data_IF_495801119000
#
_entry.id   IF_495801119000
#
_cell.length_a   1.000
_cell.length_b   1.000
_cell.length_c   1.000
_cell.angle_alpha   90.00
_cell.angle_beta   90.00
_cell.angle_gamma   90.00
#
_symmetry.space_group_name_H-M   'P 1'
#
loop_
_entity.id
_entity.type
_entity.pdbx_description
1 polymer ?
#
# COMPACT_ATOMS: atom_id res chain seq x y z
N UNK A 1 -12.13 -6.57 21.81
CA UNK A 1 -13.36 -5.95 21.01
C UNK A 1 -14.28 -6.43 22.25
N UNK A 2 -14.65 -5.53 22.91
CA UNK A 2 -15.32 -4.51 22.97
C UNK A 2 -14.97 -3.53 23.51
N UNK A 3 -15.05 -2.16 23.45
CA UNK A 3 -14.71 -1.25 24.43
C UNK A 3 -15.87 -0.21 24.39
N UNK A 4 -16.94 -0.44 25.42
CA UNK A 4 -17.81 0.33 25.92
C UNK A 4 -17.68 1.94 26.01
N UNK A 5 -18.78 2.45 24.76
CA UNK A 5 -18.63 3.96 24.69
C UNK A 5 -19.74 3.95 25.84
N UNK A 6 -19.74 4.73 27.16
CA UNK A 6 -20.61 5.11 27.88
C UNK A 6 -21.38 6.91 27.25
N UNK A 7 -22.69 6.89 27.25
CA UNK A 7 -22.97 8.41 27.36
C UNK A 7 -23.64 8.53 28.68
N UNK A 8 -23.09 9.97 28.90
CA UNK A 8 -23.35 10.92 29.94
C UNK A 8 -24.70 11.69 29.77
N UNK A 9 -25.05 11.13 31.12
CA UNK A 9 -26.45 11.84 31.00
C UNK A 9 -26.54 13.71 30.65
N UNK A 10 -26.55 14.11 30.04
CA UNK A 10 -26.69 15.39 29.37
C UNK A 10 -27.04 15.60 27.67
N UNK A 11 -26.78 14.27 27.09
CA UNK A 11 -27.60 13.88 25.71
C UNK A 11 -26.21 14.75 24.51
N UNK A 12 -25.00 15.46 25.02
CA UNK A 12 -24.14 16.10 24.49
C UNK A 12 -23.06 15.13 23.51
N UNK A 13 -23.46 15.11 22.40
CA UNK A 13 -22.60 14.76 21.17
C UNK A 13 -21.77 15.44 20.81
N UNK A 14 -20.13 15.00 21.51
CA UNK A 14 -19.16 15.89 21.16
C UNK A 14 -18.74 16.43 19.62
N UNK A 15 -18.80 17.39 19.14
CA UNK A 15 -18.44 18.29 18.94
C UNK A 15 -16.77 17.84 17.73
N UNK A 16 -17.17 16.59 17.29
CA UNK A 16 -15.68 16.69 15.88
C UNK A 16 -16.36 16.55 14.96
N UNK A 17 -17.10 17.47 14.22
CA UNK A 17 -17.97 17.46 12.94
C UNK A 17 -17.85 18.89 12.19
N UNK A 18 -17.14 19.57 13.05
CA UNK A 18 -17.88 20.93 12.40
C UNK A 18 -16.70 21.66 12.39
N UNK A 19 -15.51 21.23 11.71
CA UNK A 19 -14.11 21.57 11.32
C UNK A 19 -13.76 21.04 9.91
N UNK A 20 -14.68 20.78 8.90
CA UNK A 20 -14.15 20.46 8.23
C UNK A 20 -15.09 21.19 6.78
N UNK A 21 -15.19 22.45 7.19
CA UNK A 21 -16.28 23.08 6.64
C UNK A 21 -15.30 24.78 5.98
N UNK A 22 -13.88 24.25 4.80
CA UNK A 22 -13.34 25.60 4.78
C UNK A 22 -12.79 25.03 3.47
N UNK A 23 -13.30 25.36 2.75
CA UNK A 23 -12.91 25.17 1.14
C UNK A 23 -12.25 24.00 0.03
N UNK A 24 -12.63 24.56 -1.13
CA UNK A 24 -12.48 23.57 -1.54
C UNK A 24 -11.47 23.13 -2.75
N UNK A 25 -10.23 22.73 -2.55
CA UNK A 25 -8.92 22.63 -2.93
C UNK A 25 -9.12 21.87 -4.53
N UNK A 26 -9.58 22.57 -5.47
CA UNK A 26 -9.45 21.88 -6.63
C UNK A 26 -8.09 21.50 -6.70
N UNK A 27 -7.89 20.13 -6.98
CA UNK A 27 -6.74 18.95 -6.87
C UNK A 27 -6.10 19.90 -9.01
N UNK A 28 -5.05 20.94 -8.50
CA UNK A 28 -4.37 21.85 -9.87
C UNK A 28 -3.67 20.43 -10.45
N UNK A 29 -4.12 20.02 -11.30
CA UNK A 29 -3.77 19.19 -12.06
C UNK A 29 -2.05 19.70 -12.64
N UNK A 30 -2.34 20.57 -12.36
CA UNK A 30 -0.95 21.89 -13.13
C UNK A 30 0.55 22.00 -12.26
N UNK A 31 0.61 21.09 -11.33
CA UNK A 31 2.01 21.01 -10.87
C UNK A 31 3.11 20.34 -11.80
N UNK A 32 3.29 21.27 -12.52
CA UNK A 32 4.93 20.67 -12.87
C UNK A 32 5.35 19.66 -13.72
N UNK A 33 5.13 19.99 -14.78
CA UNK A 33 6.27 19.40 -16.12
C UNK A 33 7.32 20.18 -15.48
N UNK A 34 8.30 19.99 -14.11
CA UNK A 34 9.68 19.82 -13.51
C UNK A 34 10.39 18.76 -14.56
N UNK A 35 11.40 19.31 -15.46
CA UNK A 35 12.57 18.32 -16.28
C UNK A 35 12.58 17.21 -15.74
N UNK A 36 11.71 15.91 -16.34
CA UNK A 36 12.02 14.96 -15.99
C UNK A 36 13.68 14.36 -15.73
N UNK A 37 13.79 14.16 -14.74
CA UNK A 37 15.25 13.53 -14.08
C UNK A 37 14.64 12.35 -13.64
N UNK A 38 14.25 11.13 -14.18
CA UNK A 38 13.92 10.26 -13.78
C UNK A 38 13.14 9.69 -12.40
N UNK A 39 12.09 9.92 -12.37
CA UNK A 39 11.30 9.58 -11.25
C UNK A 39 10.79 8.30 -11.20
N UNK A 40 11.48 7.31 -11.54
CA UNK A 40 11.23 6.01 -10.86
C UNK A 40 9.45 5.81 -10.05
N UNK A 41 8.54 5.58 -10.73
CA UNK A 41 7.74 5.45 -10.52
C UNK A 41 7.19 4.75 -9.02
N UNK A 42 6.48 5.66 -8.14
CA UNK A 42 6.36 4.91 -6.45
C UNK A 42 6.50 3.70 -6.39
N UNK A 43 5.33 2.39 -7.77
CA UNK A 43 5.27 1.41 -7.36
C UNK A 43 6.23 0.78 -7.82
N UNK A 44 7.08 0.90 -9.18
CA UNK A 44 8.03 0.35 -9.51
C UNK A 44 9.24 0.65 -8.20
N UNK A 45 9.67 1.33 -7.57
CA UNK A 45 10.12 1.75 -5.87
C UNK A 45 9.71 0.17 -4.82
N UNK A 46 8.66 0.40 -5.14
CA UNK A 46 7.86 -0.47 -3.92
C UNK A 46 7.96 -2.25 -4.23
N UNK A 47 7.91 -2.54 -5.95
CA UNK A 47 8.21 -3.56 -5.82
C UNK A 47 9.75 -4.20 -6.19
N UNK A 48 10.62 -3.31 -6.45
CA UNK A 48 12.25 -3.45 -6.63
C UNK A 48 12.16 -3.38 -4.59
N UNK A 49 11.69 -2.91 -4.06
CA UNK A 49 11.77 -2.65 -2.45
C UNK A 49 11.50 -3.80 -2.21
N UNK A 50 10.27 -4.93 -2.10
CA UNK A 50 10.00 -6.04 -2.60
C UNK A 50 10.73 -7.27 -2.14
N UNK A 51 11.69 -7.09 -3.68
CA UNK A 51 12.35 -8.20 -4.15
C UNK A 51 11.67 -9.33 -5.22
N UNK A 52 10.23 -8.56 -5.65
CA UNK A 52 9.48 -9.73 -6.78
C UNK A 52 9.61 -8.93 -7.81
N UNK A 53 10.85 -8.20 -8.04
CA UNK A 53 10.91 -7.01 -9.68
C UNK A 53 10.88 -8.24 -11.02
N UNK A 54 11.57 -9.26 -10.48
CA UNK A 54 11.98 -10.26 -11.63
C UNK A 54 10.25 -10.72 -11.70
N UNK A 55 9.27 -10.79 -11.57
CA UNK A 55 8.20 -11.40 -11.52
C UNK A 55 7.03 -10.32 -11.67
N UNK A 56 7.46 -8.69 -11.78
CA UNK A 56 6.42 -7.41 -12.40
C UNK A 56 7.50 -7.44 -13.83
N UNK A 57 8.85 -7.99 -14.23
CA UNK A 57 8.99 -7.70 -15.66
C UNK A 57 8.20 -8.78 -16.76
N UNK A 58 8.69 -9.97 -15.65
CA UNK A 58 8.06 -11.15 -16.70
C UNK A 58 6.35 -10.80 -17.13
N UNK A 59 5.64 -10.06 -15.92
CA UNK A 59 4.15 -10.05 -16.41
C UNK A 59 4.58 -8.88 -17.55
N UNK A 60 4.92 -7.99 -17.58
CA UNK A 60 5.07 -6.98 -18.25
C UNK A 60 5.78 -7.34 -19.76
N UNK A 61 6.58 -8.02 -19.67
CA UNK A 61 7.08 -8.88 -20.81
C UNK A 61 5.85 -9.40 -21.55
N UNK A 62 5.20 -10.55 -21.04
CA UNK A 62 3.98 -11.10 -21.25
C UNK A 62 2.99 -10.61 -22.06
N UNK A 63 2.89 -8.94 -21.75
CA UNK A 63 1.34 -8.28 -21.80
C UNK A 63 2.48 -7.78 -23.40
N UNK A 64 3.45 -7.00 -22.99
CA UNK A 64 4.26 -6.27 -24.22
C UNK A 64 3.82 -7.25 -25.56
N UNK A 65 4.15 -8.70 -25.14
CA UNK A 65 4.16 -9.76 -26.67
C UNK A 65 2.67 -10.38 -26.83
N UNK A 66 2.29 -10.30 -26.43
CA UNK A 66 0.79 -11.22 -26.41
C UNK A 66 -0.33 -10.28 -26.53
N UNK A 67 -0.37 -8.92 -25.23
CA UNK A 67 -1.52 -7.61 -25.10
C UNK A 67 -2.78 -8.48 -24.78
N UNK A 68 -2.47 -9.67 -24.05
CA UNK A 68 -3.93 -10.67 -23.89
C UNK A 68 -3.67 -11.21 -22.41
N UNK A 69 -4.18 -10.31 -21.48
CA UNK A 69 -3.76 -11.00 -19.69
C UNK A 69 -4.17 -12.19 -19.77
N UNK A 70 -4.76 -13.02 -20.73
CA UNK A 70 -5.56 -14.60 -20.02
C UNK A 70 -4.17 -15.15 -20.90
N UNK A 71 -3.52 -14.98 -21.32
CA UNK A 71 -2.29 -15.61 -21.96
C UNK A 71 -1.47 -15.72 -20.70
N UNK A 72 -1.22 -14.18 -20.16
CA UNK A 72 -0.40 -13.50 -18.99
C UNK A 72 -0.30 -14.75 -18.03
N UNK A 73 -1.71 -15.38 -17.91
CA UNK A 73 -1.41 -15.78 -16.25
C UNK A 73 -1.07 -16.83 -15.16
N UNK A 74 0.24 -16.95 -15.51
CA UNK A 74 1.27 -17.76 -15.04
C UNK A 74 1.78 -16.93 -14.72
N UNK A 75 2.58 -15.95 -15.68
CA UNK A 75 3.52 -14.62 -15.25
C UNK A 75 2.81 -13.76 -13.87
N UNK A 76 1.46 -13.61 -14.05
CA UNK A 76 0.63 -12.68 -12.78
C UNK A 76 0.44 -13.50 -11.96
N UNK A 77 0.46 -14.96 -11.54
CA UNK A 77 0.02 -15.84 -10.62
C UNK A 77 1.63 -15.97 -10.20
N UNK A 78 2.93 -16.56 -10.48
CA UNK A 78 4.15 -16.16 -10.12
C UNK A 78 4.37 -14.96 -9.49
N UNK A 79 4.05 -13.31 -9.79
CA UNK A 79 4.43 -12.62 -9.59
C UNK A 79 3.27 -12.26 -7.44
N UNK A 80 1.98 -12.87 -8.09
CA UNK A 80 1.32 -12.53 -6.74
C UNK A 80 1.62 -13.39 -5.48
N UNK A 81 2.28 -14.90 -6.06
CA UNK A 81 2.54 -15.60 -4.86
C UNK A 81 3.83 -15.23 -4.63
N UNK A 82 5.23 -14.51 -5.25
CA UNK A 82 5.92 -13.70 -4.65
C UNK A 82 5.20 -12.63 -4.02
N UNK A 83 4.50 -12.11 -3.97
CA UNK A 83 3.95 -10.51 -3.19
C UNK A 83 3.63 -11.31 -1.71
N UNK A 84 2.77 -12.20 -2.01
CA UNK A 84 2.03 -12.90 -0.63
C UNK A 84 3.35 -13.33 0.27
N UNK A 85 3.92 -14.30 -0.48
CA UNK A 85 5.05 -14.82 0.66
C UNK A 85 6.00 -13.83 1.15
N UNK A 86 6.66 -12.39 0.53
CA UNK A 86 6.97 -10.76 0.94
C UNK A 86 6.31 -10.59 1.92
N UNK A 87 4.99 -11.05 2.26
CA UNK A 87 3.75 -9.86 2.93
C UNK A 87 3.77 -11.02 4.19
N UNK A 88 3.98 -12.31 3.88
CA UNK A 88 3.94 -13.19 5.37
C UNK A 88 5.48 -12.77 5.82
N UNK A 89 6.49 -12.90 5.51
CA UNK A 89 7.59 -12.89 5.72
C UNK A 89 7.79 -11.25 6.56
N UNK A 90 7.20 -10.17 6.19
CA UNK A 90 7.38 -9.00 6.65
C UNK A 90 6.41 -9.26 8.07
N UNK A 91 5.58 -10.31 8.14
CA UNK A 91 4.72 -10.17 9.51
C UNK A 91 5.21 -10.86 10.56
N UNK A 92 6.18 -11.99 9.88
CA UNK A 92 7.04 -12.34 10.64
C UNK A 92 7.65 -12.07 11.48
N UNK A 93 8.57 -10.92 10.10
CA UNK A 93 10.06 -10.36 11.00
C UNK A 93 9.19 -9.26 12.36
N UNK A 94 7.76 -8.54 11.73
CA UNK A 94 7.34 -7.48 13.03
C UNK A 94 6.83 -8.19 14.03
N UNK A 95 6.44 -10.13 14.04
CA UNK A 95 5.93 -10.33 15.18
C UNK A 95 7.48 -10.74 16.35
N UNK A 96 8.24 -11.16 15.72
CA UNK A 96 9.17 -11.74 16.32
C UNK A 96 10.28 -10.60 16.84
N UNK A 97 10.34 -9.24 16.08
CA UNK A 97 10.94 -7.88 16.30
C UNK A 97 9.72 -7.37 18.30
N UNK A 98 8.35 -7.54 17.91
CA UNK A 98 7.56 -7.23 19.71
C UNK A 98 8.05 -7.99 20.18
N UNK A 99 8.23 -9.56 19.77
CA UNK A 99 8.37 -10.73 21.07
C UNK A 99 10.12 -10.15 21.99
N UNK A 100 10.69 -10.00 20.82
CA UNK A 100 12.34 -9.45 21.44
C UNK A 100 12.11 -8.10 22.06
N UNK A 101 11.18 -7.01 22.05
CA UNK A 101 11.52 -6.02 22.63
C UNK A 101 10.71 -6.24 23.81
N UNK A 102 9.30 -6.97 23.56
CA UNK A 102 8.58 -7.32 25.25
C UNK A 102 9.36 -8.20 25.79
N UNK A 103 10.75 -9.12 25.70
CA UNK A 103 11.47 -10.12 26.26
C UNK A 103 12.39 -9.06 26.70
N UNK A 104 12.65 -7.85 26.51
CA UNK A 104 13.86 -6.35 27.09
C UNK A 104 12.89 -5.89 27.99
N UNK A 105 11.84 -5.76 28.44
CA UNK A 105 10.88 -5.36 29.59
C UNK A 105 10.91 -6.11 30.64
#
# INVERSE_FOLDING_TARGET
>A
MINEADVDGNGTVHQWFLKMSAAPQGHNWTRQLKKEDEEEDPLDQLITRSGCASFHFAVQECMAQHQDWRQCQPQVQAFKDCMSAQQARRREELQRRKEQASAQH
#
